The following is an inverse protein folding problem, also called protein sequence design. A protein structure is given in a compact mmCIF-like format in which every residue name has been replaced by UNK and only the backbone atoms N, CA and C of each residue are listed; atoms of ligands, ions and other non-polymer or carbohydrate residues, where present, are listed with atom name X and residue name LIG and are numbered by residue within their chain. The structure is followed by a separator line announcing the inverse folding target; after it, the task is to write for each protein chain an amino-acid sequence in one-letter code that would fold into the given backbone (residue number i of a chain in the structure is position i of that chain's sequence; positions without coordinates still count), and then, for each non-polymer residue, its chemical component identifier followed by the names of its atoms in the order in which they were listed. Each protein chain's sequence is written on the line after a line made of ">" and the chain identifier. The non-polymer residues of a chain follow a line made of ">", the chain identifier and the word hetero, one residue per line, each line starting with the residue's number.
data_IF_936417505031
#
_entry.id   IF_936417505031
#
_cell.length_a   1.000
_cell.length_b   1.000
_cell.length_c   1.000
_cell.angle_alpha   90.00
_cell.angle_beta   90.00
_cell.angle_gamma   90.00
#
_symmetry.space_group_name_H-M   'P 1'
#
loop_
_entity.id
_entity.type
_entity.pdbx_description
1 polymer ?
#
# COMPACT_ATOMS: atom_id res chain seq x y z
N UNK A 1 8.78 -1.69 6.80
CA UNK A 1 8.69 -2.76 6.63
C UNK A 1 7.92 -3.79 7.67
N UNK A 2 8.93 -3.99 8.86
CA UNK A 2 8.46 -4.77 9.71
C UNK A 2 6.97 -5.43 9.31
N UNK A 3 6.13 -3.99 9.81
CA UNK A 3 4.50 -4.41 9.71
C UNK A 3 4.14 -4.85 8.07
N UNK A 4 4.54 -4.84 7.00
CA UNK A 4 4.55 -5.34 5.72
C UNK A 4 4.83 -6.99 5.82
N UNK A 5 6.02 -6.94 6.50
CA UNK A 5 6.65 -8.23 6.90
C UNK A 5 5.72 -9.26 7.54
N UNK A 6 5.28 -8.60 8.72
CA UNK A 6 4.32 -9.68 9.82
C UNK A 6 2.92 -10.14 9.07
N UNK A 7 1.99 -8.91 8.14
CA UNK A 7 1.01 -8.94 7.11
C UNK A 7 1.46 -10.39 6.28
N UNK A 8 2.67 -10.12 6.16
CA UNK A 8 2.72 -11.46 4.82
C UNK A 8 3.18 -12.28 5.50
N UNK A 9 3.68 -12.50 6.44
CA UNK A 9 3.57 -13.98 7.28
C UNK A 9 2.47 -14.18 7.93
N UNK A 10 1.54 -13.31 8.07
CA UNK A 10 0.61 -13.63 8.73
C UNK A 10 -0.29 -14.25 7.76
N UNK A 11 -0.25 -14.22 6.63
CA UNK A 11 -0.68 -14.93 5.62
C UNK A 11 -0.17 -16.82 5.20
N UNK A 12 1.03 -16.69 5.63
CA UNK A 12 1.75 -17.97 5.45
C UNK A 12 1.71 -18.91 6.55
N UNK A 13 0.47 -19.37 6.75
CA UNK A 13 0.41 -20.54 7.93
C UNK A 13 1.23 -22.03 7.75
N UNK A 14 1.89 -22.08 6.26
CA UNK A 14 3.17 -23.43 6.69
C UNK A 14 4.15 -22.30 6.65
N UNK A 15 4.61 -21.39 7.27
CA UNK A 15 5.66 -20.66 7.71
C UNK A 15 5.26 -20.72 9.46
N UNK A 16 4.21 -19.69 9.66
CA UNK A 16 3.91 -19.70 10.63
C UNK A 16 2.66 -20.51 11.29
N UNK A 17 2.58 -20.51 12.50
CA UNK A 17 1.88 -21.34 13.41
C UNK A 17 0.29 -20.53 13.49
N UNK A 18 -0.76 -21.05 13.55
CA UNK A 18 -2.20 -20.42 13.25
C UNK A 18 -1.72 -18.91 14.66
N UNK A 19 -1.86 -19.50 15.73
CA UNK A 19 -2.22 -18.63 16.69
C UNK A 19 -0.92 -17.40 16.47
N UNK A 20 -0.06 -17.49 15.96
CA UNK A 20 1.05 -16.46 15.34
C UNK A 20 0.73 -15.67 14.47
N UNK A 21 -0.07 -16.29 13.35
CA UNK A 21 -0.30 -15.54 12.57
C UNK A 21 -2.04 -14.64 12.78
N UNK A 22 -2.59 -14.97 13.67
CA UNK A 22 -3.62 -14.38 14.24
C UNK A 22 -3.67 -13.35 14.89
N UNK A 23 -2.06 -13.22 15.65
CA UNK A 23 -1.54 -12.01 16.28
C UNK A 23 -0.63 -11.02 15.41
N UNK A 24 -0.44 -11.76 14.62
CA UNK A 24 0.37 -11.06 12.98
C UNK A 24 -0.66 -10.20 12.27
N UNK A 25 -1.89 -10.62 12.31
CA UNK A 25 -3.35 -9.99 11.76
C UNK A 25 -3.83 -8.64 12.50
N UNK A 26 -3.73 -8.72 13.55
CA UNK A 26 -3.91 -7.50 13.66
C UNK A 26 -2.88 -6.28 13.88
N UNK A 27 -1.73 -6.40 13.49
CA UNK A 27 -0.64 -5.67 12.67
C UNK A 27 -1.59 -4.37 11.71
N UNK A 28 -1.83 -3.50 11.97
CA UNK A 28 -2.57 -2.44 11.11
C UNK A 28 -1.51 -1.63 10.45
N UNK A 29 -1.73 -0.62 9.41
CA UNK A 29 -1.05 0.14 8.40
C UNK A 29 -1.03 1.12 9.46
N UNK A 30 -1.83 1.63 10.14
CA UNK A 30 -2.29 2.69 10.28
C UNK A 30 -0.85 3.31 11.09
N UNK A 31 -0.59 4.55 10.19
CA UNK A 31 0.83 5.02 10.69
C UNK A 31 0.35 6.67 11.27
N UNK A 32 1.24 7.58 11.49
CA UNK A 32 1.25 9.15 12.06
C UNK A 32 1.45 9.28 10.26
N UNK A 33 0.57 10.59 10.61
CA UNK A 33 1.47 11.12 9.18
C UNK A 33 1.87 11.78 9.09
N UNK A 34 2.46 12.12 7.60
CA UNK A 34 3.96 12.84 7.22
C UNK A 34 2.97 14.14 7.47
N UNK A 35 4.25 15.35 7.44
CA UNK A 35 3.63 16.51 7.23
C UNK A 35 3.16 16.86 5.70
N UNK A 36 2.40 17.70 5.77
CA UNK A 36 2.09 18.38 4.40
C UNK A 36 2.69 18.95 3.69
N UNK A 37 3.92 19.79 4.10
CA UNK A 37 4.75 20.15 3.35
C UNK A 37 5.98 19.47 2.58
N UNK A 38 6.18 18.42 2.99
CA UNK A 38 6.94 16.63 2.58
C UNK A 38 5.46 16.22 1.22
N UNK A 39 4.30 16.33 1.51
CA UNK A 39 3.13 15.74 0.28
C UNK A 39 3.30 16.76 -0.68
N UNK A 40 3.24 18.14 -0.54
CA UNK A 40 3.24 19.32 -2.05
C UNK A 40 4.44 19.15 -2.14
N UNK A 41 5.61 19.47 -1.35
CA UNK A 41 7.19 18.95 -2.21
C UNK A 41 6.93 17.75 -2.91
N UNK A 42 6.74 17.10 -2.58
CA UNK A 42 6.96 15.15 -3.27
C UNK A 42 5.72 15.84 -4.49
N UNK A 43 4.53 16.19 -4.49
CA UNK A 43 3.55 16.40 -5.38
C UNK A 43 4.09 17.62 -6.46
N UNK A 44 4.86 18.60 -5.93
CA UNK A 44 5.40 19.98 -7.12
C UNK A 44 6.95 19.30 -7.60
N UNK A 45 7.83 17.74 -7.08
CA UNK A 45 9.05 17.65 -7.57
C UNK A 45 8.42 16.47 -8.68
N UNK A 46 7.10 15.90 -8.60
CA UNK A 46 6.91 14.54 -9.47
C UNK A 46 5.85 15.52 -10.71
N UNK A 47 5.41 16.31 -10.46
CA UNK A 47 4.43 16.56 -11.48
C UNK A 47 4.89 17.91 -12.00
N UNK A 48 5.86 18.63 -11.49
CA UNK A 48 5.99 20.01 -12.01
C UNK A 48 4.91 21.21 -12.16
N UNK A 49 4.83 21.77 -13.24
CA UNK A 49 3.62 22.08 -13.22
C UNK A 49 1.97 22.30 -13.22
N UNK A 50 1.78 20.69 -13.33
CA UNK A 50 0.88 19.80 -13.35
C UNK A 50 -0.13 19.80 -11.78
N UNK A 51 1.16 20.02 -11.11
CA UNK A 51 1.12 19.99 -9.65
C UNK A 51 0.23 20.99 -9.13
N UNK A 52 0.14 22.06 -9.95
CA UNK A 52 -1.50 23.23 -9.15
C UNK A 52 -2.58 22.75 -9.82
N UNK A 53 -3.09 22.13 -10.38
CA UNK A 53 -4.21 21.26 -10.50
C UNK A 53 -4.85 20.34 -9.43
N UNK A 54 -3.96 19.91 -8.45
CA UNK A 54 -3.95 19.08 -7.24
C UNK A 54 -3.72 19.83 -6.31
N UNK A 55 -2.88 20.61 -6.14
CA UNK A 55 -2.81 21.84 -5.06
C UNK A 55 -3.43 22.85 -4.43
N UNK A 56 -4.38 23.31 -5.58
CA UNK A 56 -5.07 24.14 -5.16
C UNK A 56 -6.47 24.16 -4.73
N UNK A 57 -7.07 22.75 -4.93
CA UNK A 57 -8.29 22.31 -3.97
C UNK A 57 -7.65 20.77 -3.53
N UNK A 58 -6.30 20.38 -2.73
CA UNK A 58 -6.23 19.68 -1.99
C UNK A 58 -6.74 19.75 -0.15
N UNK A 59 -7.48 18.63 -0.04
CA UNK A 59 -7.58 18.71 1.93
C UNK A 59 -6.39 18.28 2.26
N UNK A 60 -5.73 19.39 3.07
CA UNK A 60 -4.48 19.04 4.20
C UNK A 60 -4.41 17.90 5.43
N UNK A 61 -5.58 18.24 5.55
CA UNK A 61 -5.99 16.94 6.71
C UNK A 61 -5.66 15.38 5.66
N UNK A 62 -4.89 14.15 5.90
CA UNK A 62 -4.97 13.37 5.24
C UNK A 62 -6.30 12.49 4.96
N UNK A 63 -6.11 11.64 4.24
CA UNK A 63 -7.92 10.64 4.32
C UNK A 63 -7.35 9.45 5.20
N UNK A 64 -6.47 9.04 4.88
CA UNK A 64 -5.98 8.33 5.48
C UNK A 64 -4.16 8.23 5.28
N UNK A 65 -3.39 7.24 6.15
CA UNK A 65 -1.70 7.28 6.60
C UNK A 65 -1.50 5.94 6.64
N UNK A 66 -0.91 5.02 5.51
CA UNK A 66 -0.47 3.69 5.75
C UNK A 66 0.69 4.01 5.74
N UNK A 67 2.04 2.61 5.75
CA UNK A 67 2.79 2.18 6.04
C UNK A 67 4.12 2.85 4.94
N UNK A 68 3.13 2.65 3.73
CA UNK A 68 4.00 3.10 2.72
C UNK A 68 3.57 4.66 2.08
N UNK A 69 2.49 5.10 1.74
CA UNK A 69 1.50 6.21 1.59
C UNK A 69 1.22 6.75 2.54
N UNK A 70 0.69 8.03 2.02
CA UNK A 70 -0.30 8.84 2.58
C UNK A 70 -1.35 8.99 1.84
N UNK A 71 -2.61 9.24 1.84
CA UNK A 71 -3.92 9.44 1.04
C UNK A 71 -4.50 10.96 1.16
N UNK A 72 -4.73 11.75 0.07
CA UNK A 72 -5.34 13.31 0.41
C UNK A 72 -6.73 12.90 -0.30
N UNK A 73 -7.57 13.90 -0.41
CA UNK A 73 -8.51 14.07 -1.18
C UNK A 73 -8.19 15.49 -2.04
N UNK A 74 -8.89 15.75 -3.12
CA UNK A 74 -8.58 17.06 -3.66
C UNK A 74 -9.92 17.22 -4.78
N UNK A 75 -10.21 18.36 -5.17
CA UNK A 75 -11.20 18.19 -6.11
C UNK A 75 -10.52 18.99 -7.52
N UNK A 76 -11.57 18.27 -8.35
CA UNK A 76 -10.52 18.33 -10.08
C UNK A 76 -11.74 18.61 -10.98
N UNK A 77 -12.24 19.93 -11.53
CA UNK A 77 -13.18 19.89 -12.51
C UNK A 77 -15.35 19.54 -11.86
N UNK A 78 -14.75 20.02 -10.43
CA UNK A 78 -16.16 19.57 -9.37
C UNK A 78 -16.16 17.96 -9.23
N UNK A 79 -15.64 17.30 -9.61
CA UNK A 79 -14.99 16.14 -9.06
C UNK A 79 -14.19 15.84 -8.10
N UNK A 80 -14.20 15.00 -7.23
CA UNK A 80 -13.95 14.44 -6.14
C UNK A 80 -12.39 12.96 -6.55
N UNK A 81 -11.70 13.33 -6.28
CA UNK A 81 -10.27 12.49 -6.30
C UNK A 81 -9.43 12.45 -4.92
N UNK A 82 -8.65 11.22 -5.20
CA UNK A 82 -7.97 11.39 -4.43
C UNK A 82 -7.01 11.22 -4.84
N UNK A 83 -5.25 11.68 -4.16
CA UNK A 83 -4.03 11.16 -4.40
C UNK A 83 -3.17 10.70 -3.77
N UNK A 84 -2.61 9.72 -3.46
CA UNK A 84 -1.20 8.79 -2.92
C UNK A 84 -0.51 9.07 -3.19
N UNK A 85 0.69 9.30 -2.07
CA UNK A 85 1.86 9.91 -2.18
C UNK A 85 2.31 9.04 -1.26
N UNK A 86 3.81 8.55 -1.81
CA UNK A 86 4.51 7.76 -0.90
C UNK A 86 5.63 8.47 -0.19
N UNK A 87 5.56 7.95 0.92
CA UNK A 87 6.09 8.69 2.25
C UNK A 87 7.97 8.74 1.92
N UNK A 88 8.94 9.13 2.76
CA UNK A 88 9.95 10.00 2.88
C UNK A 88 10.95 8.83 2.79
N UNK A 89 12.05 8.67 2.35
CA UNK A 89 13.02 7.96 2.31
C UNK A 89 12.58 6.24 2.55
N UNK A 90 11.67 6.16 2.06
CA UNK A 90 11.24 4.59 2.21
C UNK A 90 11.84 3.35 1.23
N UNK A 91 12.48 4.00 0.41
CA UNK A 91 13.43 2.86 -0.04
C UNK A 91 14.62 2.34 0.00
N UNK A 92 15.14 3.74 0.85
CA UNK A 92 16.35 3.35 1.70
C UNK A 92 16.11 2.99 2.69
N UNK A 93 15.73 2.83 4.03
CA UNK A 93 14.85 2.42 4.98
C UNK A 93 14.69 1.09 4.90
N UNK A 94 13.56 0.52 3.90
CA UNK A 94 13.28 -0.69 3.34
C UNK A 94 14.50 -1.47 3.24
N UNK A 95 15.41 -1.17 2.11
CA UNK A 95 16.66 -1.79 1.49
C UNK A 95 17.70 -2.08 3.14
N UNK A 96 17.91 -1.12 3.48
CA UNK A 96 18.57 -0.92 5.26
C UNK A 96 17.84 -1.89 6.30
N UNK A 97 16.62 -2.44 6.01
CA UNK A 97 16.11 -3.16 6.91
C UNK A 97 16.05 -4.90 6.05
N UNK A 98 16.10 -4.58 5.04
CA UNK A 98 16.26 -5.79 4.08
C UNK A 98 17.41 -6.71 4.34
N UNK A 99 18.46 -5.77 4.38
CA UNK A 99 20.17 -6.10 4.94
C UNK A 99 20.24 -6.59 5.97
N UNK A 100 19.58 -6.02 6.99
CA UNK A 100 19.52 -6.33 8.45
C UNK A 100 18.69 -7.90 8.79
N UNK A 101 18.01 -8.42 8.12
CA UNK A 101 17.39 -9.12 8.38
C UNK A 101 18.30 -10.63 7.22
N UNK A 102 18.69 -10.03 6.08
CA UNK A 102 19.37 -11.44 5.66
C UNK A 102 20.94 -11.33 6.56
N UNK A 103 21.43 -10.58 7.29
CA UNK A 103 22.37 -10.64 7.85
C UNK A 103 22.36 -11.48 9.12
N UNK A 104 21.08 -11.19 10.16
CA UNK A 104 20.61 -12.08 10.90
C UNK A 104 20.52 -13.53 10.44
N UNK A 105 19.63 -13.79 9.17
CA UNK A 105 19.63 -15.46 8.46
C UNK A 105 20.60 -16.07 8.18
N UNK A 106 22.10 -15.23 7.73
CA UNK A 106 22.97 -15.82 8.10
C UNK A 106 23.99 -16.10 9.35
N UNK A 107 23.72 -15.05 9.87
CA UNK A 107 24.25 -15.44 11.48
C UNK A 107 23.36 -16.77 11.86
N UNK A 108 22.28 -16.72 11.93
CA UNK A 108 21.17 -18.19 12.34
C UNK A 108 21.96 -19.40 11.68
N UNK A 109 22.30 -19.49 10.25
CA UNK A 109 22.59 -20.46 9.51
C UNK A 109 23.48 -21.06 9.90
N UNK A 110 24.91 -20.22 10.81
CA UNK A 110 26.24 -20.31 11.00
C UNK A 110 25.72 -20.93 12.29
N UNK A 111 24.76 -20.80 13.13
CA UNK A 111 25.02 -21.18 14.53
C UNK A 111 23.63 -22.90 14.47
N UNK A 112 22.82 -22.71 14.16
CA UNK A 112 21.89 -23.86 13.73
C UNK A 112 22.51 -25.33 12.69
N UNK A 113 23.02 -26.26 13.44
CA UNK A 113 23.27 -27.30 12.64
C UNK A 113 21.81 -27.87 12.54
N UNK A 114 21.00 -27.49 12.83
CA UNK A 114 19.81 -28.33 12.15
C UNK A 114 18.38 -27.52 11.57
N UNK A 115 19.61 -26.61 10.84
CA UNK A 115 18.14 -25.30 9.64
C UNK A 115 17.29 -26.30 9.29
N UNK A 116 16.06 -25.46 9.99
CA UNK A 116 14.78 -25.48 9.14
C UNK A 116 14.82 -25.74 7.54
N UNK A 117 14.16 -26.58 7.37
CA UNK A 117 13.57 -27.32 5.69
C UNK A 117 13.13 -25.97 5.00
N UNK A 118 12.99 -24.76 5.48
CA UNK A 118 12.16 -23.63 4.75
C UNK A 118 13.64 -22.88 4.39
N UNK A 119 13.56 -22.39 3.24
CA UNK A 119 14.48 -21.48 2.73
C UNK A 119 13.98 -20.08 3.31
N UNK A 120 14.75 -19.55 4.67
CA UNK A 120 14.55 -18.36 4.87
C UNK A 120 15.00 -16.79 3.55
N UNK A 121 15.94 -17.48 3.27
CA UNK A 121 16.45 -16.37 2.46
C UNK A 121 15.63 -16.44 1.09
N UNK A 122 15.25 -17.31 0.34
CA UNK A 122 14.47 -17.18 -0.34
C UNK A 122 13.22 -16.26 -0.36
N UNK A 123 12.52 -16.41 0.94
CA UNK A 123 11.72 -15.60 1.45
C UNK A 123 11.71 -14.06 1.85
N UNK A 124 12.76 -13.66 2.18
CA UNK A 124 13.49 -12.48 2.39
C UNK A 124 13.36 -11.86 0.97
N UNK A 125 14.13 -13.04 0.13
CA UNK A 125 14.10 -12.17 -1.50
C UNK A 125 12.73 -11.98 -2.19
N UNK A 126 12.29 -12.84 -1.92
CA UNK A 126 10.59 -12.97 -2.60
C UNK A 126 10.21 -11.39 -2.08
N UNK A 127 10.09 -11.52 -0.56
CA UNK A 127 9.68 -10.13 0.25
C UNK A 127 10.22 -9.09 -0.51
N UNK A 128 11.55 -9.04 -0.49
CA UNK A 128 12.34 -7.84 -1.35
C UNK A 128 11.98 -7.64 -2.64
N UNK A 129 11.59 -8.22 -3.64
CA UNK A 129 10.62 -8.38 -4.95
C UNK A 129 9.06 -7.32 -4.62
N UNK A 130 8.33 -8.23 -3.78
CA UNK A 130 7.18 -7.59 -3.99
C UNK A 130 7.04 -6.38 -3.51
N UNK A 131 7.77 -6.03 -2.13
CA UNK A 131 7.83 -4.51 -1.83
C UNK A 131 8.67 -4.00 -3.00
N UNK A 132 9.20 -3.79 -3.96
CA UNK A 132 10.07 -3.37 -4.51
C UNK A 132 8.87 -2.73 -6.00
N UNK A 133 8.09 -3.51 -5.74
CA UNK A 133 6.67 -3.66 -6.37
C UNK A 133 5.62 -2.66 -5.81
N UNK A 134 5.56 -2.72 -4.83
CA UNK A 134 4.16 -1.59 -4.34
C UNK A 134 5.15 -0.37 -3.77
N UNK A 135 6.52 -0.38 -4.32
CA UNK A 135 7.02 0.93 -4.43
C UNK A 135 6.97 1.94 -6.31
N UNK A 136 6.81 1.39 -6.52
CA UNK A 136 6.69 1.74 -8.04
C UNK A 136 4.79 1.75 -8.40
N UNK A 137 3.88 3.25 -7.88
CA UNK A 137 2.73 3.07 -7.69
C UNK A 137 2.24 3.40 -9.80
N UNK A 138 3.17 3.35 -10.50
CA UNK A 138 2.90 2.70 -12.15
C UNK A 138 2.38 1.53 -12.24
N UNK A 139 2.89 0.53 -11.32
CA UNK A 139 2.60 -1.09 -11.38
C UNK A 139 1.50 -1.11 -10.71
N UNK A 140 0.63 -0.28 -9.70
CA UNK A 140 -0.41 -0.20 -9.34
C UNK A 140 -1.51 0.53 -10.13
N UNK A 141 -0.96 1.39 -10.84
CA UNK A 141 -1.72 2.00 -12.10
C UNK A 141 -2.28 0.90 -13.01
N UNK A 142 -1.51 0.48 -13.81
CA UNK A 142 -1.63 -0.59 -14.65
C UNK A 142 -2.18 -1.64 -14.28
N UNK A 143 -2.13 -2.35 -13.18
CA UNK A 143 -2.74 -3.36 -12.46
C UNK A 143 -4.12 -3.15 -11.98
N UNK A 144 -4.44 -1.85 -11.88
CA UNK A 144 -6.23 -1.35 -12.08
C UNK A 144 -6.87 -1.07 -12.86
N UNK A 145 -6.12 -0.40 -14.18
CA UNK A 145 -6.34 -0.53 -15.44
C UNK A 145 -6.79 -2.04 -15.95
N UNK A 146 -5.97 -3.13 -16.35
CA UNK A 146 -5.92 -4.22 -16.68
C UNK A 146 -7.77 -5.05 -15.62
N UNK A 147 -7.31 -4.59 -14.43
CA UNK A 147 -8.95 -4.61 -13.57
C UNK A 147 -10.14 -4.12 -14.42
N UNK A 148 -9.94 -3.07 -14.44
CA UNK A 148 -11.38 -2.53 -15.18
C UNK A 148 -11.23 -2.67 -16.21
N UNK A 149 -10.40 -3.00 -17.74
CA UNK A 149 -10.49 -3.78 -18.97
C UNK A 149 -11.22 -5.36 -19.07
N UNK A 150 -10.75 -5.97 -17.91
CA UNK A 150 -11.18 -7.44 -17.42
C UNK A 150 -12.66 -7.45 -16.92
N UNK A 151 -13.07 -6.49 -16.23
CA UNK A 151 -14.21 -6.37 -15.44
C UNK A 151 -15.17 -5.34 -16.22
N UNK A 152 -15.19 -4.78 -17.13
CA UNK A 152 -15.90 -3.93 -17.75
C UNK A 152 -17.36 -4.24 -17.83
N UNK A 153 -18.40 -3.64 -17.14
CA UNK A 153 -19.42 -4.23 -17.54
C UNK A 153 -20.17 -4.79 -16.48
N UNK A 154 -19.03 -5.54 -14.99
CA UNK A 154 -19.73 -5.80 -13.66
C UNK A 154 -20.68 -4.96 -13.43
N UNK A 155 -21.58 -5.90 -12.90
CA UNK A 155 -22.73 -5.16 -11.97
C UNK A 155 -21.82 -5.20 -10.64
N UNK A 156 -21.37 -6.30 -10.18
CA UNK A 156 -20.68 -6.38 -8.83
C UNK A 156 -19.49 -5.57 -8.49
N UNK A 157 -18.45 -5.44 -9.17
CA UNK A 157 -17.57 -4.85 -9.30
C UNK A 157 -17.58 -3.46 -10.16
N UNK A 158 -16.97 -2.59 -9.23
CA UNK A 158 -16.60 -0.65 -9.79
C UNK A 158 -15.00 -0.88 -9.28
N UNK A 159 -14.40 -0.67 -10.30
CA UNK A 159 -13.26 -0.07 -10.43
C UNK A 159 -12.58 1.15 -10.84
N UNK A 160 -12.10 2.02 -9.05
CA UNK A 160 -11.93 3.16 -9.84
C UNK A 160 -11.32 3.69 -11.09
N UNK A 161 -11.60 4.72 -11.48
CA UNK A 161 -10.58 5.19 -12.80
C UNK A 161 -9.54 5.95 -12.09
N UNK A 162 -8.41 5.71 -13.33
CA UNK A 162 -6.93 6.35 -12.36
C UNK A 162 -6.69 7.56 -13.22
N UNK A 163 -5.79 8.39 -13.27
CA UNK A 163 -5.65 9.72 -13.96
C UNK A 163 -4.10 9.79 -14.29
N UNK A 164 -3.97 8.77 -15.67
CA UNK A 164 -2.53 8.43 -16.05
C UNK A 164 -1.50 9.67 -15.98
N UNK A 165 -2.28 10.93 -16.12
CA UNK A 165 -1.40 12.07 -16.84
C UNK A 165 -0.66 12.53 -15.15
N UNK A 166 -0.91 12.02 -14.22
CA UNK A 166 -0.59 12.49 -12.75
C UNK A 166 -0.04 11.30 -11.79
N UNK A 167 0.06 10.15 -12.99
CA UNK A 167 0.62 9.00 -11.95
C UNK A 167 1.97 8.99 -12.45
N UNK A 168 2.80 8.84 -11.64
CA UNK A 168 4.29 8.58 -11.67
C UNK A 168 4.74 6.99 -10.57
N UNK A 169 5.90 7.07 -10.48
CA UNK A 169 6.70 6.06 -9.29
C UNK A 169 6.11 6.30 -8.27
N UNK A 170 6.42 8.22 -7.83
CA UNK A 170 5.66 8.37 -6.11
C UNK A 170 4.29 8.72 -6.12
N UNK A 171 3.52 9.01 -7.01
CA UNK A 171 2.39 9.58 -7.01
C UNK A 171 1.30 8.69 -7.84
N UNK A 172 0.18 8.27 -6.85
CA UNK A 172 -0.84 7.98 -8.17
C UNK A 172 -2.21 8.62 -7.58
N UNK A 173 -3.04 8.78 -8.81
CA UNK A 173 -4.26 9.59 -9.00
C UNK A 173 -4.95 8.70 -9.15
N UNK A 174 -6.45 8.78 -8.22
CA UNK A 174 -7.50 8.01 -8.95
C UNK A 174 -9.04 8.45 -8.43
N UNK A 175 -9.68 8.27 -8.71
CA UNK A 175 -10.95 8.58 -8.55
C UNK A 175 -11.33 7.96 -7.16
N UNK A 176 -12.28 8.92 -6.26
CA UNK A 176 -12.61 8.94 -4.76
C UNK A 176 -13.65 8.08 -4.91
N UNK A 177 -13.78 6.59 -4.05
CA UNK A 177 -15.31 5.97 -4.15
C UNK A 177 -15.91 6.47 -2.68
N UNK A 178 -16.99 6.93 -2.49
CA UNK A 178 -17.17 6.94 -0.92
C UNK A 178 -18.09 5.68 -1.24
N UNK A 179 -17.37 4.59 -0.01
CA UNK A 179 -17.70 3.10 -0.17
C UNK A 179 -17.14 2.93 1.63
N UNK A 180 -17.98 2.03 1.89
CA UNK A 180 -17.86 1.47 3.08
C UNK A 180 -17.07 0.33 3.06
N UNK A 181 -15.98 0.28 4.44
CA UNK A 181 -14.59 -0.76 4.04
C UNK A 181 -15.32 -1.93 4.72
N UNK A 182 -15.39 -3.22 3.81
CA UNK A 182 -15.83 -4.33 4.33
C UNK A 182 -15.53 -4.80 5.74
N UNK A 183 -14.51 -4.63 5.87
CA UNK A 183 -14.64 -4.58 7.64
C UNK A 183 -15.70 -3.82 8.69
N UNK A 184 -16.34 -3.19 8.23
CA UNK A 184 -17.40 -2.40 8.91
C UNK A 184 -18.61 -3.23 9.02
N UNK A 185 -18.63 -4.00 9.49
CA UNK A 185 -19.83 -5.08 9.32
C UNK A 185 -20.92 -4.56 9.83
N UNK A 186 -20.82 -3.36 10.85
CA UNK A 186 -22.28 -2.39 11.79
C UNK A 186 -22.65 -2.05 10.21
N UNK A 187 -21.65 -0.99 9.70
CA UNK A 187 -22.28 0.14 8.70
C UNK A 187 -23.07 -0.54 7.52
N UNK A 188 -22.05 -2.37 7.02
CA UNK A 188 -23.06 -3.01 5.76
C UNK A 188 -24.26 -3.52 6.20
N UNK A 189 -24.43 -3.71 7.60
CA UNK A 189 -25.54 -4.36 7.53
C UNK A 189 -26.82 -3.28 7.32
N UNK A 190 -26.15 -1.86 8.06
CA UNK A 190 -27.65 -0.75 7.93
C UNK A 190 -28.44 -0.85 5.95
N UNK A 191 -27.59 -1.42 5.10
CA UNK A 191 -27.92 -1.52 4.10
C UNK A 191 -28.14 -2.84 4.09
N UNK A 192 -28.74 -3.92 4.92
CA UNK A 192 -29.10 -4.97 4.73
C UNK A 192 -28.41 -5.73 2.93
N UNK A 193 -27.32 -5.61 3.46
CA UNK A 193 -26.34 -6.33 2.55
C UNK A 193 -26.57 -7.91 3.19
N UNK A 194 -26.77 -8.75 2.25
CA UNK A 194 -26.21 -10.11 2.22
C UNK A 194 -24.75 -10.29 2.94
N UNK A 195 -23.61 -10.81 4.06
CA UNK A 195 -22.46 -10.93 4.31
C UNK A 195 -22.14 -12.36 3.83
N UNK A 196 -22.84 -13.44 3.67
CA UNK A 196 -22.56 -15.07 3.79
C UNK A 196 -22.05 -14.89 2.31
#
# INVERSE_FOLDING_TARGET
>A
VYIKLGQLLSTRTDLVSKKLSKELNKLTDDCEAVSFDYIKNTIETELGKKSKNILSNIDKTPLSSASLAQVHVFFMDKKKFVVKVQRPHLKEKILKDINLVKFGIRILRFFIKSYPRIDLMKIINDYERVINNELDFRLEANNAKKTYENFQGSSFLYVPSIVEKYTTKKIIVMEYIDGIPVTNIKELKKYKLNLK
#
